data_IF_515350379780
#
_entry.id   IF_515350379780
#
_cell.length_a   1.000
_cell.length_b   1.000
_cell.length_c   1.000
_cell.angle_alpha   90.00
_cell.angle_beta   90.00
_cell.angle_gamma   90.00
#
_symmetry.space_group_name_H-M   'P 1'
#
loop_
_entity.id
_entity.type
_entity.pdbx_description
1 polymer ?
#
# COMPACT_ATOMS: atom_id res chain seq x y z
N UNK A 1 12.26 -0.39 14.34
CA UNK A 1 12.51 0.76 13.81
C UNK A 1 11.85 0.03 12.29
N UNK A 2 10.17 0.46 12.59
CA UNK A 2 9.25 0.59 11.40
C UNK A 2 9.00 1.15 10.25
N UNK A 3 9.89 0.87 9.05
CA UNK A 3 10.30 1.36 7.48
C UNK A 3 8.57 2.45 7.19
N UNK A 4 7.49 2.25 8.18
CA UNK A 4 6.74 3.14 7.67
C UNK A 4 6.24 4.78 8.35
N UNK A 5 7.74 4.85 9.04
CA UNK A 5 7.65 6.36 10.13
C UNK A 5 8.52 7.34 8.58
N UNK A 6 8.99 6.41 7.88
CA UNK A 6 9.81 7.44 6.90
C UNK A 6 8.98 7.90 5.87
N UNK A 7 8.00 7.40 5.41
CA UNK A 7 7.02 7.36 4.49
C UNK A 7 6.41 9.23 5.04
N UNK A 8 5.72 9.69 3.94
CA UNK A 8 4.93 10.70 3.83
C UNK A 8 3.61 10.20 4.10
N UNK A 9 3.02 11.21 5.00
CA UNK A 9 1.32 10.67 5.06
C UNK A 9 0.81 10.07 3.82
N UNK A 10 0.68 11.20 2.59
CA UNK A 10 0.50 11.14 0.69
C UNK A 10 1.36 9.59 0.67
N UNK A 11 1.91 9.49 0.94
CA UNK A 11 2.74 7.96 0.37
C UNK A 11 2.19 7.14 0.58
N UNK A 12 1.67 6.54 2.14
CA UNK A 12 1.16 5.74 3.11
C UNK A 12 -0.40 5.57 2.82
N UNK A 13 -0.86 6.68 1.72
CA UNK A 13 -1.66 6.94 1.25
C UNK A 13 -2.20 5.95 0.52
N UNK A 14 -0.95 6.56 -0.88
CA UNK A 14 -1.21 5.62 -2.23
C UNK A 14 -0.84 4.42 -2.08
N UNK A 15 -0.04 3.76 -1.15
CA UNK A 15 0.18 2.43 -0.59
C UNK A 15 -0.31 1.69 -0.16
N UNK A 16 -1.12 2.15 0.59
CA UNK A 16 -2.50 2.06 1.18
C UNK A 16 -3.83 0.84 -0.07
N UNK A 17 -3.57 2.12 -1.17
CA UNK A 17 -4.79 1.57 -2.12
C UNK A 17 -3.98 1.18 -2.68
N UNK A 18 -2.51 0.63 -3.18
CA UNK A 18 -2.03 -0.05 -4.28
C UNK A 18 -2.08 -1.51 -3.40
N UNK A 19 -1.49 -1.92 -1.98
CA UNK A 19 -1.67 -3.02 -1.45
C UNK A 19 -3.34 -3.44 -1.68
N UNK A 20 -4.22 -2.74 -1.23
CA UNK A 20 -5.60 -3.30 -1.34
C UNK A 20 -5.92 -3.67 -2.79
N UNK A 21 -5.61 -2.91 -3.91
CA UNK A 21 -6.19 -3.63 -4.89
C UNK A 21 -5.30 -4.54 -5.65
N UNK A 22 -3.86 -4.48 -5.05
CA UNK A 22 -3.26 -5.59 -5.34
C UNK A 22 -2.81 -6.78 -4.86
N UNK A 23 -2.92 -7.11 -3.55
CA UNK A 23 -2.60 -7.68 -2.22
C UNK A 23 -4.12 -8.59 -2.10
N UNK A 24 -5.01 -7.35 -1.69
CA UNK A 24 -6.20 -7.95 -0.98
C UNK A 24 -7.01 -7.66 -1.96
N UNK A 25 -6.90 -7.91 -3.64
CA UNK A 25 -7.50 -7.91 -4.69
C UNK A 25 -8.97 -9.26 -4.62
N UNK A 26 -8.28 -10.22 -4.26
CA UNK A 26 -8.91 -11.29 -3.77
C UNK A 26 -9.41 -11.30 -2.43
N UNK A 27 -9.38 -10.94 -1.47
CA UNK A 27 -10.06 -10.89 0.29
C UNK A 27 -10.83 -10.06 -0.09
N UNK A 28 -12.00 -10.73 0.84
CA UNK A 28 -13.61 -10.37 0.73
C UNK A 28 -13.33 -8.69 1.58
N UNK A 29 -13.94 -7.85 1.36
CA UNK A 29 -13.74 -6.00 1.70
C UNK A 29 -13.73 -6.40 2.80
N UNK A 30 -14.15 -6.91 3.91
CA UNK A 30 -14.34 -6.56 5.59
C UNK A 30 -12.82 -6.95 5.97
N UNK A 31 -11.93 -7.58 5.27
CA UNK A 31 -10.39 -7.92 5.32
C UNK A 31 -9.19 -6.52 5.07
N UNK A 32 -10.19 -5.75 3.73
CA UNK A 32 -9.74 -4.82 3.13
C UNK A 32 -9.69 -3.56 3.49
N UNK A 33 -9.07 -3.41 4.72
CA UNK A 33 -8.85 -2.39 5.95
C UNK A 33 -7.84 -1.84 5.79
N UNK A 34 -7.14 -0.62 6.38
CA UNK A 34 -5.94 0.15 5.91
C UNK A 34 -4.65 -0.08 7.27
N UNK A 35 -5.56 -0.86 8.52
CA UNK A 35 -4.68 -1.81 9.04
C UNK A 35 -3.84 -2.95 8.75
N UNK A 36 -4.52 -3.76 7.65
CA UNK A 36 -4.25 -4.83 7.07
C UNK A 36 -3.56 -4.40 5.97
N UNK A 37 -3.79 -3.43 5.29
CA UNK A 37 -2.68 -3.18 4.26
C UNK A 37 -1.42 -2.74 5.02
N UNK A 38 -1.58 -1.59 6.80
CA UNK A 38 -0.10 -1.48 7.04
C UNK A 38 0.67 -2.18 7.24
N UNK A 39 -0.21 -3.74 7.96
CA UNK A 39 0.59 -4.85 8.14
C UNK A 39 1.76 -5.40 6.73
N UNK A 40 0.58 -5.23 5.88
CA UNK A 40 1.52 -5.48 4.46
C UNK A 40 2.10 -4.93 4.36
N UNK A 41 2.18 -3.70 4.39
CA UNK A 41 3.52 -2.61 4.08
C UNK A 41 4.57 -3.17 4.82
N UNK A 42 4.45 -3.36 6.37
CA UNK A 42 5.54 -3.77 7.09
C UNK A 42 6.22 -4.66 6.44
N UNK A 43 5.49 -6.23 6.06
CA UNK A 43 5.56 -7.54 5.85
C UNK A 43 6.71 -7.39 4.27
N UNK A 44 6.42 -6.61 3.43
CA UNK A 44 7.02 -6.92 2.41
C UNK A 44 8.18 -6.15 2.00
N UNK A 45 8.57 -5.20 3.07
CA UNK A 45 9.57 -4.43 3.09
C UNK A 45 9.99 -2.95 2.10
N UNK A 46 11.05 -2.71 1.97
CA UNK A 46 11.36 -1.49 1.69
C UNK A 46 11.55 -1.43 0.53
N UNK A 47 12.16 -2.51 -0.25
CA UNK A 47 12.17 -2.72 -1.70
C UNK A 47 11.04 -2.63 -2.37
N UNK A 48 10.25 -3.45 -2.24
CA UNK A 48 8.94 -3.78 -2.45
C UNK A 48 8.17 -2.82 -2.23
N UNK A 49 8.05 -2.01 -1.43
CA UNK A 49 7.13 -0.74 -1.20
C UNK A 49 7.88 0.63 -2.25
N UNK A 50 8.63 0.48 -2.65
CA UNK A 50 9.43 1.71 -3.72
C UNK A 50 8.71 1.40 -5.09
N UNK A 51 8.76 -0.07 -5.27
CA UNK A 51 8.15 -0.79 -6.83
C UNK A 51 6.39 -0.45 -6.57
N UNK A 52 6.06 -0.75 -5.11
CA UNK A 52 4.44 -0.69 -5.14
C UNK A 52 4.07 1.37 -5.25
N UNK A 53 4.86 1.88 -4.45
CA UNK A 53 4.72 3.81 -4.67
C UNK A 53 4.78 4.15 -6.05
N UNK A 54 5.93 3.32 -6.78
CA UNK A 54 5.86 3.96 -8.24
C UNK A 54 4.90 3.07 -9.63
N UNK A 55 4.49 1.74 -9.06
CA UNK A 55 3.04 1.29 -9.69
C UNK A 55 2.16 2.50 -9.64
N UNK A 56 1.71 2.63 -8.19
CA UNK A 56 0.90 3.59 -7.89
C UNK A 56 0.67 5.11 -8.36
N UNK A 57 1.85 5.69 -8.55
CA UNK A 57 2.25 6.63 -9.68
C UNK A 57 1.89 6.84 -10.64
N UNK A 58 2.41 5.41 -11.31
CA UNK A 58 1.66 5.42 -12.85
C UNK A 58 0.74 4.93 -13.22
N UNK A 59 0.48 4.30 -12.41
CA UNK A 59 -1.29 3.84 -12.76
C UNK A 59 -2.38 4.57 -12.67
N UNK A 60 -1.98 5.97 -11.63
CA UNK A 60 -3.29 6.71 -11.68
C UNK A 60 -4.39 6.06 -10.68
N UNK A 61 -3.82 5.56 -9.86
CA UNK A 61 -5.12 4.85 -8.56
C UNK A 61 -5.91 5.80 -8.13
N UNK A 62 -5.98 6.92 -8.03
CA UNK A 62 -6.74 8.09 -7.79
C UNK A 62 -7.92 8.79 -8.98
N UNK A 63 -7.68 7.77 -9.97
CA UNK A 63 -8.98 8.04 -11.36
C UNK A 63 -9.82 6.70 -10.83
N UNK A 64 -10.42 6.39 -9.75
CA UNK A 64 -11.68 5.68 -9.64
C UNK A 64 -12.77 6.10 -8.80
#
# INVERSE_FOLDING_TARGET
>A
MTFLHTLKPEERRILRLVVKRVHLKHHPEQFCTDLEADKVIAAVGPETVDKLLRVGKNTKIDTV
#
